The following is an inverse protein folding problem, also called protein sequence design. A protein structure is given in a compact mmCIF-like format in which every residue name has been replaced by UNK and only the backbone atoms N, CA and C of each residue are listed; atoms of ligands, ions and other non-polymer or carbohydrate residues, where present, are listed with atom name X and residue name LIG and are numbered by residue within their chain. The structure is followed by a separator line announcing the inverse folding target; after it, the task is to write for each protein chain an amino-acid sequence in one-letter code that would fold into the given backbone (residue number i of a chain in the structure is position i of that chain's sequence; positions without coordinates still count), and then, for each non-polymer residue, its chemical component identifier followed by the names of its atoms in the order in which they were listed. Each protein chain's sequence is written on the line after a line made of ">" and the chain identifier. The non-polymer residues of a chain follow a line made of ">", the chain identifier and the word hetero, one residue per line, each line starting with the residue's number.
data_IF_168192884603
#
_entry.id   IF_168192884603
#
_cell.length_a   1.000
_cell.length_b   1.000
_cell.length_c   1.000
_cell.angle_alpha   90.00
_cell.angle_beta   90.00
_cell.angle_gamma   90.00
#
_symmetry.space_group_name_H-M   'P 1'
#
loop_
_entity.id
_entity.type
_entity.pdbx_description
1 polymer ?
#
# COMPACT_ATOMS: atom_id res chain seq x y z
N UNK A 1 12.83 -66.04 -27.01
CA UNK A 1 11.92 -64.42 -26.64
C UNK A 1 11.01 -64.29 -25.21
N UNK A 2 11.50 -63.74 -24.30
CA UNK A 2 10.95 -63.00 -23.21
C UNK A 2 11.74 -62.70 -22.30
N UNK A 3 12.01 -61.47 -22.09
CA UNK A 3 12.93 -60.48 -21.48
C UNK A 3 12.01 -60.32 -20.40
N UNK A 4 13.12 -60.36 -18.72
CA UNK A 4 12.57 -60.48 -17.67
C UNK A 4 13.13 -58.21 -17.02
N UNK A 5 12.65 -57.32 -17.43
CA UNK A 5 13.43 -56.26 -16.69
C UNK A 5 12.53 -55.37 -15.87
N UNK A 6 12.80 -55.84 -14.50
CA UNK A 6 12.42 -55.55 -13.34
C UNK A 6 12.53 -53.88 -13.63
N UNK A 7 11.10 -53.08 -13.19
CA UNK A 7 11.17 -51.55 -13.10
C UNK A 7 11.68 -51.25 -11.56
N UNK A 8 12.79 -50.49 -11.87
CA UNK A 8 12.50 -49.92 -10.24
C UNK A 8 11.94 -48.68 -10.20
N UNK A 9 11.63 -48.69 -8.64
CA UNK A 9 10.44 -47.15 -8.41
C UNK A 9 11.58 -45.86 -8.71
N UNK A 10 10.76 -45.04 -9.49
CA UNK A 10 11.49 -43.56 -9.74
C UNK A 10 11.49 -43.05 -8.29
N UNK A 11 12.30 -42.21 -8.05
CA UNK A 11 12.15 -41.24 -6.19
C UNK A 11 11.90 -40.21 -6.76
N UNK A 12 10.19 -39.89 -6.15
CA UNK A 12 9.78 -38.34 -6.10
C UNK A 12 10.44 -37.56 -5.18
N UNK A 13 11.78 -37.02 -5.95
CA UNK A 13 12.62 -35.79 -5.37
C UNK A 13 12.72 -34.64 -6.16
N UNK A 14 11.71 -33.98 -6.98
CA UNK A 14 12.06 -32.57 -7.78
C UNK A 14 10.70 -32.06 -7.44
N UNK A 15 10.04 -31.37 -6.29
CA UNK A 15 9.44 -30.75 -5.77
C UNK A 15 10.56 -29.36 -5.75
N UNK A 16 10.80 -28.76 -6.54
CA UNK A 16 11.12 -27.18 -7.18
C UNK A 16 10.90 -26.26 -5.92
N UNK A 17 11.51 -26.01 -4.93
CA UNK A 17 11.10 -24.73 -4.05
C UNK A 17 11.30 -23.67 -5.35
N UNK A 18 10.32 -23.09 -5.23
CA UNK A 18 10.38 -21.77 -5.69
C UNK A 18 10.84 -20.75 -5.00
N UNK A 19 12.05 -19.99 -4.66
CA UNK A 19 12.46 -19.35 -4.35
C UNK A 19 11.98 -17.92 -4.62
N UNK A 20 10.70 -17.17 -3.28
CA UNK A 20 10.06 -16.31 -3.64
C UNK A 20 11.40 -15.19 -3.82
N UNK A 21 11.49 -14.73 -4.58
CA UNK A 21 12.16 -13.57 -5.08
C UNK A 21 11.28 -12.30 -4.13
N UNK A 22 12.29 -11.36 -3.02
CA UNK A 22 11.43 -10.44 -2.85
C UNK A 22 11.43 -9.06 -3.68
N UNK A 23 10.18 -8.54 -3.77
CA UNK A 23 9.76 -7.60 -4.44
C UNK A 23 10.86 -6.15 -4.55
N UNK A 24 11.54 -5.82 -3.42
CA UNK A 24 12.48 -5.29 -3.61
C UNK A 24 13.89 -5.78 -4.26
N UNK A 25 13.63 -6.68 -4.18
CA UNK A 25 15.47 -7.41 -5.14
C UNK A 25 15.05 -6.83 -6.66
N UNK A 26 13.59 -7.04 -6.68
CA UNK A 26 13.66 -7.00 -8.61
C UNK A 26 13.52 -4.95 -8.89
N UNK A 27 12.84 -4.45 -7.89
CA UNK A 27 12.87 -2.46 -8.18
C UNK A 27 13.96 -1.78 -7.56
N UNK A 28 14.67 -2.18 -6.88
CA UNK A 28 15.62 -1.73 -5.90
C UNK A 28 16.38 -0.85 -7.27
N UNK A 29 16.92 0.81 -6.64
CA UNK A 29 17.61 1.54 -7.47
C UNK A 29 18.64 1.65 -6.18
N UNK A 30 19.85 2.79 -6.32
CA UNK A 30 20.33 2.93 -5.57
C UNK A 30 20.94 4.35 -6.19
N UNK A 31 20.29 4.84 -6.44
CA UNK A 31 21.16 6.32 -7.00
C UNK A 31 22.35 6.95 -6.19
N UNK A 32 23.51 7.28 -6.74
CA UNK A 32 24.68 7.84 -5.73
C UNK A 32 24.11 8.99 -4.48
N UNK A 33 24.69 8.74 -3.81
CA UNK A 33 24.54 9.72 -2.39
C UNK A 33 23.15 9.73 -1.95
N UNK A 34 22.31 8.84 -2.54
CA UNK A 34 21.08 8.23 -1.68
C UNK A 34 21.09 6.79 -0.81
N UNK A 35 21.06 7.36 0.16
CA UNK A 35 20.56 5.93 1.21
C UNK A 35 18.86 5.93 1.93
N UNK A 36 18.62 4.24 1.51
CA UNK A 36 17.44 4.48 1.91
C UNK A 36 17.70 3.62 3.63
N UNK A 37 16.77 4.48 4.47
CA UNK A 37 16.87 4.06 6.04
C UNK A 37 15.12 4.28 6.13
N UNK A 38 15.12 3.38 7.29
CA UNK A 38 14.05 2.74 8.09
C UNK A 38 13.64 4.10 8.71
N UNK A 39 12.53 4.64 9.10
CA UNK A 39 11.67 5.54 10.06
C UNK A 39 12.26 5.00 11.50
N UNK A 40 12.89 5.75 12.19
CA UNK A 40 12.59 5.83 13.57
C UNK A 40 12.19 6.81 14.17
N UNK A 41 11.24 6.57 15.43
CA UNK A 41 10.90 7.86 16.30
C UNK A 41 12.15 8.52 17.05
N UNK A 42 13.21 7.99 17.12
CA UNK A 42 14.60 8.83 17.60
C UNK A 42 14.84 9.93 16.47
N UNK A 43 14.63 9.78 15.63
CA UNK A 43 14.87 11.10 14.49
C UNK A 43 13.37 11.85 14.07
N UNK A 44 12.67 11.70 15.08
CA UNK A 44 11.54 12.73 15.10
C UNK A 44 11.80 13.60 14.78
N UNK A 45 12.70 14.44 15.31
CA UNK A 45 12.45 16.23 15.29
C UNK A 45 13.17 16.36 14.03
N UNK A 46 14.46 15.49 13.33
CA UNK A 46 15.05 15.29 12.42
C UNK A 46 13.64 15.53 11.18
N UNK A 47 13.55 14.61 10.81
CA UNK A 47 12.62 13.72 9.92
C UNK A 47 10.95 14.58 9.57
N UNK A 48 10.62 14.89 10.60
CA UNK A 48 9.02 14.72 10.88
C UNK A 48 8.56 16.14 10.21
N UNK A 49 9.76 16.97 10.30
CA UNK A 49 9.52 18.67 10.08
C UNK A 49 9.48 18.51 7.79
N UNK A 50 10.61 17.65 7.81
CA UNK A 50 10.95 17.14 6.31
C UNK A 50 10.12 17.01 5.95
N UNK A 51 9.46 15.50 6.02
CA UNK A 51 8.20 14.59 5.76
C UNK A 51 7.09 15.36 5.56
N UNK A 52 6.67 16.39 6.12
CA UNK A 52 5.62 17.35 6.37
C UNK A 52 5.91 18.13 5.12
N UNK A 53 7.21 18.83 5.04
CA UNK A 53 7.16 19.84 3.83
C UNK A 53 7.12 19.07 2.44
N UNK A 54 7.47 17.95 2.02
CA UNK A 54 7.81 16.74 1.15
C UNK A 54 6.19 16.59 1.15
N UNK A 55 5.67 16.12 1.98
CA UNK A 55 3.85 15.62 1.38
C UNK A 55 3.42 16.66 1.16
N UNK A 56 3.81 18.15 2.01
CA UNK A 56 2.76 19.08 1.66
C UNK A 56 2.97 19.89 0.10
N UNK A 57 3.88 19.58 -0.17
CA UNK A 57 4.12 20.11 -1.45
C UNK A 57 3.75 18.90 -2.66
N UNK A 58 3.19 17.60 -2.31
CA UNK A 58 3.34 16.42 -3.48
C UNK A 58 1.92 16.21 -3.94
N UNK A 59 1.31 15.83 -2.22
CA UNK A 59 -0.09 15.83 -2.15
C UNK A 59 -0.98 16.47 -1.70
N UNK A 60 -2.08 17.01 -2.37
CA UNK A 60 -3.29 17.99 -2.09
C UNK A 60 -4.41 18.06 -1.14
N UNK A 61 -3.82 17.20 -0.10
CA UNK A 61 -4.79 17.14 1.06
C UNK A 61 -3.44 17.68 2.29
N UNK A 62 -4.69 18.64 2.75
CA UNK A 62 -3.71 19.06 4.05
C UNK A 62 -3.99 17.98 5.48
N UNK A 63 -2.99 17.53 5.58
CA UNK A 63 -2.92 16.47 6.96
C UNK A 63 -2.18 17.50 8.09
N UNK A 64 -3.22 17.04 9.39
CA UNK A 64 -2.53 17.48 10.38
C UNK A 64 -1.45 16.76 11.16
N UNK A 65 -0.68 17.72 12.03
CA UNK A 65 0.76 16.96 12.65
C UNK A 65 0.27 15.54 13.39
N UNK A 66 -1.19 16.05 13.87
CA UNK A 66 -1.43 14.71 14.48
C UNK A 66 -1.54 13.04 13.63
N UNK A 67 -1.95 13.20 12.47
CA UNK A 67 -2.21 12.09 11.09
C UNK A 67 -0.34 11.76 10.83
N UNK A 68 0.27 12.43 10.98
CA UNK A 68 1.42 11.78 10.79
C UNK A 68 2.02 11.22 12.10
N UNK A 69 1.62 11.82 13.51
CA UNK A 69 2.25 10.75 14.60
C UNK A 69 1.80 9.46 14.64
N UNK A 70 0.23 9.91 14.15
CA UNK A 70 -0.38 8.71 14.57
C UNK A 70 -0.37 7.40 13.72
N UNK A 71 -0.04 7.57 12.60
CA UNK A 71 1.11 6.47 11.66
C UNK A 71 2.31 6.10 12.02
N UNK A 72 3.20 7.30 12.67
CA UNK A 72 4.79 7.12 13.13
C UNK A 72 4.68 6.65 14.17
N UNK A 73 3.60 6.76 15.05
CA UNK A 73 4.25 6.14 16.43
C UNK A 73 3.79 4.80 16.98
N UNK A 74 2.35 4.05 15.84
CA UNK A 74 2.44 3.22 15.80
C UNK A 74 3.16 1.57 14.82
N UNK A 75 3.34 2.06 13.70
CA UNK A 75 4.13 1.55 12.72
C UNK A 75 5.12 1.83 11.86
N UNK A 76 6.19 3.18 12.87
CA UNK A 76 7.60 4.01 12.60
C UNK A 76 8.43 2.30 11.23
N UNK A 77 8.11 1.42 12.27
CA UNK A 77 9.19 -0.37 11.19
C UNK A 77 8.42 -0.04 9.10
N UNK A 78 7.35 0.45 9.39
CA UNK A 78 6.50 0.36 7.93
C UNK A 78 6.91 1.48 7.31
N UNK A 79 7.42 2.13 7.76
CA UNK A 79 7.73 3.47 7.04
C UNK A 79 9.37 3.99 6.59
N UNK A 80 9.58 4.02 5.21
CA UNK A 80 10.57 4.23 5.00
C UNK A 80 10.62 5.72 4.45
N UNK A 81 12.23 5.98 4.22
CA UNK A 81 12.82 7.25 3.76
C UNK A 81 13.75 6.86 3.22
N UNK A 82 14.18 7.75 2.21
CA UNK A 82 15.23 8.19 1.01
C UNK A 82 16.01 9.03 1.40
N UNK A 83 17.21 9.41 1.66
CA UNK A 83 18.10 10.69 2.33
C UNK A 83 19.27 10.69 2.02
N UNK A 84 19.03 11.81 1.12
CA UNK A 84 20.43 12.52 -0.02
C UNK A 84 21.63 12.86 1.54
N UNK A 85 22.28 12.03 1.39
CA UNK A 85 23.25 11.97 2.41
C UNK A 85 24.59 12.96 1.58
N UNK A 86 24.54 13.46 1.04
CA UNK A 86 25.45 14.55 -0.05
C UNK A 86 24.67 15.84 0.39
N UNK A 87 23.57 16.42 0.73
CA UNK A 87 22.86 17.43 1.52
C UNK A 87 22.29 17.17 2.51
N UNK A 88 23.20 17.10 3.77
CA UNK A 88 22.95 16.89 4.95
C UNK A 88 21.71 16.11 5.24
N UNK A 89 21.67 15.19 5.25
CA UNK A 89 20.67 13.92 5.07
C UNK A 89 18.98 14.72 4.94
N UNK A 90 19.05 15.42 3.88
CA UNK A 90 18.03 15.67 3.23
C UNK A 90 16.72 14.99 3.02
N UNK A 91 15.80 15.09 3.33
CA UNK A 91 15.23 14.14 2.76
C UNK A 91 14.11 14.10 1.08
N UNK A 92 14.89 12.90 0.32
CA UNK A 92 14.45 13.16 -1.46
C UNK A 92 13.28 12.48 -1.32
N UNK A 93 13.07 10.85 -0.58
CA UNK A 93 11.36 11.04 -0.60
C UNK A 93 10.69 9.90 0.49
N UNK A 94 9.88 9.32 0.86
CA UNK A 94 9.22 9.18 1.91
C UNK A 94 8.19 7.71 1.79
N UNK A 95 8.14 6.61 2.32
CA UNK A 95 6.88 6.34 2.41
C UNK A 95 6.11 5.98 3.23
N UNK A 96 4.92 6.33 4.20
CA UNK A 96 4.45 5.90 4.90
C UNK A 96 2.98 4.70 5.19
N UNK A 97 3.48 4.17 6.04
CA UNK A 97 2.25 2.89 6.13
C UNK A 97 1.92 1.92 7.12
N UNK A 98 1.00 1.53 6.90
CA UNK A 98 0.54 0.77 8.45
C UNK A 98 0.01 -0.74 7.54
N UNK A 99 -0.38 -1.32 8.62
CA UNK A 99 -0.93 -2.69 8.66
C UNK A 99 -1.55 -2.84 10.21
N UNK A 100 -2.86 -3.40 9.67
CA UNK A 100 -3.82 -3.76 10.62
C UNK A 100 -4.99 -4.57 10.06
N UNK A 101 -5.77 -5.41 10.95
CA UNK A 101 -6.80 -6.06 10.73
C UNK A 101 -7.86 -5.11 10.18
N UNK A 102 -8.79 -5.44 8.70
CA UNK A 102 -9.44 -4.43 8.10
C UNK A 102 -10.71 -5.21 8.28
N UNK A 103 -11.68 -4.34 9.16
CA UNK A 103 -13.21 -4.65 9.58
C UNK A 103 -13.36 -6.22 10.12
N UNK A 104 -12.69 -6.82 10.80
CA UNK A 104 -12.51 -7.90 11.35
C UNK A 104 -12.02 -9.30 9.98
N UNK A 105 -11.75 -9.25 8.93
CA UNK A 105 -11.22 -9.60 7.22
C UNK A 105 -9.76 -9.25 7.57
N UNK A 106 -9.16 -9.26 6.34
CA UNK A 106 -8.01 -9.96 6.34
C UNK A 106 -7.03 -8.81 7.46
N UNK A 107 -5.52 -9.04 7.48
CA UNK A 107 -4.69 -8.31 7.42
C UNK A 107 -3.77 -7.13 6.35
N UNK A 108 -4.66 -6.12 6.58
CA UNK A 108 -4.26 -5.23 5.12
C UNK A 108 -3.02 -4.38 5.70
N UNK A 109 -2.07 -4.50 4.78
CA UNK A 109 -1.40 -3.30 4.96
C UNK A 109 -1.81 -2.32 3.88
N UNK A 110 -1.71 -0.92 4.49
CA UNK A 110 -2.01 0.40 3.91
C UNK A 110 -1.05 0.98 3.47
N UNK A 111 -0.83 1.60 2.44
CA UNK A 111 0.07 2.87 1.74
C UNK A 111 -0.71 4.33 2.17
N UNK A 112 -0.26 4.63 2.78
CA UNK A 112 -1.07 6.01 3.23
C UNK A 112 -0.52 7.36 2.54
N UNK A 113 0.88 7.39 2.58
CA UNK A 113 1.32 8.74 1.86
C UNK A 113 2.25 8.01 1.46
N UNK A 114 2.72 9.02 0.18
CA UNK A 114 4.03 8.25 -0.62
C UNK A 114 4.34 9.67 -1.60
N UNK A 115 5.51 10.19 -0.94
CA UNK A 115 6.08 11.70 -1.67
C UNK A 115 7.49 11.45 -2.12
N UNK A 116 7.59 12.07 -3.18
CA UNK A 116 9.27 12.29 -3.70
C UNK A 116 9.65 13.73 -4.24
N UNK A 117 10.53 14.28 -3.82
CA UNK A 117 10.92 15.59 -4.62
C UNK A 117 11.47 15.17 -5.72
N UNK A 118 10.78 16.31 -6.40
CA UNK A 118 10.67 16.92 -7.89
C UNK A 118 12.65 16.61 -8.40
N UNK A 119 13.09 17.04 -7.78
CA UNK A 119 14.72 17.02 -7.94
C UNK A 119 14.93 15.02 -8.27
N UNK A 120 14.51 14.26 -7.50
CA UNK A 120 14.43 13.26 -7.55
C UNK A 120 13.48 12.14 -8.15
N UNK A 121 12.69 12.68 -8.97
CA UNK A 121 11.27 12.12 -9.82
C UNK A 121 12.19 11.55 -10.62
N UNK A 122 11.59 10.30 -11.23
CA UNK A 122 12.49 9.26 -12.53
C UNK A 122 13.24 8.77 -12.11
N UNK A 123 13.92 8.79 -11.13
CA UNK A 123 15.40 7.44 -10.38
C UNK A 123 14.76 6.24 -9.45
N UNK A 124 13.47 5.65 -9.70
CA UNK A 124 13.30 4.98 -9.02
C UNK A 124 13.13 4.81 -7.58
N UNK A 125 13.36 6.01 -6.92
CA UNK A 125 13.02 6.01 -5.58
C UNK A 125 11.68 5.84 -4.87
N UNK A 126 10.59 6.63 -5.10
CA UNK A 126 9.18 5.50 -4.99
C UNK A 126 8.65 4.48 -5.02
N UNK A 127 9.28 3.53 -6.10
CA UNK A 127 9.75 1.85 -6.57
C UNK A 127 9.94 1.63 -5.55
N UNK A 128 11.82 1.53 -4.78
CA UNK A 128 11.87 1.10 -3.92
C UNK A 128 11.71 1.32 -2.83
N UNK A 129 11.25 2.53 -2.29
CA UNK A 129 10.63 2.52 -1.42
C UNK A 129 9.17 1.89 -0.75
N UNK A 130 8.34 1.38 -1.83
CA UNK A 130 7.03 0.96 -1.40
C UNK A 130 7.81 -0.71 -1.96
N UNK A 131 8.48 -1.23 -2.24
CA UNK A 131 8.84 -2.53 -2.80
C UNK A 131 9.22 -3.14 -1.36
N UNK A 132 10.26 -2.37 -0.96
CA UNK A 132 10.69 -2.49 1.04
C UNK A 132 9.56 -2.00 1.73
N UNK A 133 8.75 -1.55 1.57
CA UNK A 133 6.73 -1.61 2.27
C UNK A 133 6.37 -3.01 2.12
N UNK A 134 6.34 -3.23 0.95
CA UNK A 134 5.79 -4.79 0.53
C UNK A 134 6.45 -5.85 0.86
N UNK A 135 7.61 -5.74 0.95
CA UNK A 135 8.86 -6.83 1.76
C UNK A 135 8.33 -7.34 3.26
N UNK A 136 8.31 -6.20 4.15
CA UNK A 136 8.03 -5.95 4.99
C UNK A 136 6.56 -6.14 5.93
N UNK A 137 5.81 -6.01 4.95
CA UNK A 137 4.29 -6.56 4.99
C UNK A 137 3.76 -7.94 4.67
N UNK A 138 5.00 -8.25 4.07
CA UNK A 138 4.59 -10.21 3.48
C UNK A 138 5.01 -11.06 4.52
N UNK A 139 6.90 -10.23 5.10
CA UNK A 139 7.19 -10.76 6.18
C UNK A 139 6.57 -10.13 7.53
N UNK A 140 5.48 -9.59 7.79
CA UNK A 140 4.62 -9.28 8.75
C UNK A 140 2.98 -9.95 8.58
N UNK A 141 3.22 -11.07 7.33
CA UNK A 141 1.54 -11.90 7.53
C UNK A 141 0.64 -11.14 6.84
N UNK A 142 0.69 -10.28 6.28
CA UNK A 142 -0.23 -9.35 5.24
C UNK A 142 -0.63 -9.97 4.22
N UNK A 143 -2.11 -10.15 4.57
CA UNK A 143 -3.15 -11.03 3.52
C UNK A 143 -3.24 -9.73 1.79
N UNK A 144 -3.36 -8.59 2.24
CA UNK A 144 -3.47 -7.67 1.09
C UNK A 144 -2.67 -6.54 1.37
N UNK A 145 -2.50 -5.58 0.55
CA UNK A 145 -2.21 -4.50 0.68
C UNK A 145 -3.27 -3.20 -0.17
N UNK A 146 -3.16 -1.96 0.50
CA UNK A 146 -4.65 -1.21 -0.65
C UNK A 146 -3.97 0.05 -0.27
N UNK A 147 -4.18 1.15 -0.92
CA UNK A 147 -3.97 2.61 -1.29
C UNK A 147 -5.12 3.11 -2.44
N UNK A 148 -5.03 4.31 -2.16
CA UNK A 148 -5.82 5.38 -2.84
C UNK A 148 -4.87 5.92 -3.83
N UNK A 149 -5.49 6.50 -4.99
CA UNK A 149 -4.52 7.49 -5.77
C UNK A 149 -5.48 8.33 -6.88
N UNK A 150 -4.96 9.68 -7.19
CA UNK A 150 -5.60 10.36 -8.14
C UNK A 150 -5.71 10.03 -9.27
N UNK A 151 -7.33 9.77 -9.97
CA UNK A 151 -7.36 9.25 -11.06
C UNK A 151 -6.28 9.98 -11.94
N UNK A 152 -5.90 11.03 -12.07
CA UNK A 152 -5.32 11.90 -12.79
C UNK A 152 -3.89 11.86 -12.44
N UNK A 153 -3.77 11.31 -11.35
CA UNK A 153 -1.94 10.85 -10.99
C UNK A 153 -1.50 9.62 -12.03
N UNK A 154 -1.17 10.20 -13.28
CA UNK A 154 -0.86 8.62 -14.09
C UNK A 154 0.78 8.22 -13.82
N UNK A 155 1.13 8.68 -13.15
CA UNK A 155 2.99 8.43 -13.00
C UNK A 155 2.73 7.41 -11.32
N UNK A 156 1.92 7.46 -10.16
CA UNK A 156 1.65 6.84 -9.14
C UNK A 156 0.99 6.02 -9.51
N UNK A 157 0.04 5.84 -10.62
CA UNK A 157 -0.72 4.77 -11.42
C UNK A 157 0.07 3.83 -12.06
N UNK A 158 0.87 3.98 -12.75
CA UNK A 158 2.15 3.18 -13.47
C UNK A 158 2.99 2.56 -12.46
N UNK A 159 3.11 3.54 -11.56
CA UNK A 159 3.97 2.60 -10.21
C UNK A 159 3.04 1.67 -10.12
N UNK A 160 2.17 1.85 -9.16
CA UNK A 160 1.60 0.78 -8.39
C UNK A 160 1.01 -0.18 -9.51
N UNK A 161 0.38 -0.29 -10.53
CA UNK A 161 0.20 -1.43 -11.68
C UNK A 161 1.12 -2.28 -12.24
N UNK A 162 2.88 -1.23 -11.84
CA UNK A 162 3.95 -2.37 -12.24
C UNK A 162 4.29 -3.43 -10.99
N UNK A 163 3.71 -2.86 -9.69
CA UNK A 163 4.07 -3.32 -8.34
C UNK A 163 3.04 -4.37 -8.52
N UNK A 164 1.99 -4.39 -9.33
CA UNK A 164 1.13 -5.90 -9.54
C UNK A 164 0.05 -5.16 -8.33
N UNK A 165 -0.02 -3.79 -8.00
CA UNK A 165 -1.69 -3.39 -7.72
C UNK A 165 -2.95 -3.30 -8.91
N UNK A 166 -4.01 -4.24 -7.98
CA UNK A 166 -5.22 -4.21 -9.58
C UNK A 166 -6.28 -2.94 -8.57
N UNK A 167 -6.58 -2.07 -10.16
CA UNK A 167 -7.73 -1.41 -9.65
C UNK A 167 -8.88 -2.02 -9.07
N UNK A 168 -9.49 -1.75 -7.55
CA UNK A 168 -10.69 -2.59 -6.81
C UNK A 168 -12.13 -2.03 -7.23
N UNK A 169 -11.90 -0.35 -6.89
CA UNK A 169 -13.07 0.78 -7.37
C UNK A 169 -12.76 1.81 -7.50
N UNK A 170 -13.72 2.43 -8.55
CA UNK A 170 -13.59 4.00 -8.24
C UNK A 170 -14.48 4.66 -7.21
N UNK A 171 -13.90 5.90 -6.45
CA UNK A 171 -14.61 6.74 -5.36
C UNK A 171 -14.63 7.89 -6.19
N UNK A 172 -15.72 8.19 -6.69
CA UNK A 172 -15.87 9.89 -6.49
C UNK A 172 -16.04 10.98 -5.85
N UNK A 173 -15.42 11.79 -6.20
CA UNK A 173 -14.96 12.93 -5.34
C UNK A 173 -14.68 13.07 -4.11
N UNK A 174 -13.73 11.69 -3.70
CA UNK A 174 -12.83 11.20 -2.78
C UNK A 174 -12.18 12.24 -2.35
N UNK A 175 -11.27 12.99 -2.86
CA UNK A 175 -10.40 14.21 -2.54
C UNK A 175 -10.97 15.22 -1.97
N UNK A 176 -10.59 16.40 -1.38
CA UNK A 176 -10.84 17.65 -0.66
C UNK A 176 -11.20 18.25 -2.25
N UNK A 177 -10.45 18.67 -3.26
CA UNK A 177 -10.59 19.37 -4.30
C UNK A 177 -11.46 18.45 -5.27
N UNK A 178 -12.49 17.66 -4.82
CA UNK A 178 -13.50 17.13 -5.37
C UNK A 178 -13.22 16.13 -6.49
N UNK A 179 -11.83 16.09 -7.09
CA UNK A 179 -11.23 14.67 -8.19
C UNK A 179 -11.72 13.56 -7.12
N UNK A 180 -12.17 12.11 -8.39
CA UNK A 180 -12.22 11.31 -8.37
C UNK A 180 -10.57 10.55 -8.07
N UNK A 181 -10.33 8.97 -7.15
CA UNK A 181 -9.56 8.41 -7.11
C UNK A 181 -10.19 6.83 -7.20
N UNK A 182 -8.71 5.89 -7.75
CA UNK A 182 -8.78 4.58 -8.08
C UNK A 182 -8.17 4.01 -6.37
N UNK A 183 -9.15 3.35 -6.13
CA UNK A 183 -8.70 2.22 -5.12
C UNK A 183 -8.06 1.19 -5.71
N UNK A 184 -7.11 0.78 -5.17
CA UNK A 184 -5.72 -0.25 -5.94
C UNK A 184 -5.29 -1.15 -4.69
N UNK A 185 -5.36 -2.92 -5.21
CA UNK A 185 -4.94 -3.50 -4.11
C UNK A 185 -4.33 -4.54 -4.76
N UNK A 186 -3.44 -5.20 -3.68
CA UNK A 186 -2.44 -6.14 -3.85
C UNK A 186 -2.49 -7.34 -3.17
N UNK A 187 -3.26 -8.57 -3.89
CA UNK A 187 -3.16 -9.45 -2.86
C UNK A 187 -2.06 -10.39 -2.96
N UNK A 188 -1.81 -10.24 -1.26
CA UNK A 188 -0.39 -11.48 -1.17
C UNK A 188 -0.47 -12.70 -1.12
N UNK A 189 -1.89 -12.94 -0.58
CA UNK A 189 -2.36 -14.67 -1.00
C UNK A 189 -3.95 -14.99 -1.05
N UNK A 190 -3.86 -16.18 -1.92
CA UNK A 190 -4.91 -16.42 -2.42
C UNK A 190 -6.31 -16.73 -1.75
N UNK A 191 -7.18 -16.58 -2.10
CA UNK A 191 -8.88 -16.36 -1.39
C UNK A 191 -8.97 -15.19 -0.41
N UNK A 192 -8.21 -14.26 -1.07
CA UNK A 192 -8.24 -13.21 0.24
C UNK A 192 -9.66 -12.09 -0.48
N UNK A 193 -9.29 -11.87 -1.43
CA UNK A 193 -10.25 -11.31 -2.24
C UNK A 193 -11.72 -11.84 -1.83
N UNK A 194 -12.05 -13.16 -1.13
CA UNK A 194 -13.50 -13.53 -0.77
C UNK A 194 -13.75 -13.54 0.40
N UNK A 195 -12.82 -12.86 1.52
CA UNK A 195 -12.65 -12.76 2.85
C UNK A 195 -13.85 -11.82 3.32
N UNK A 196 -14.75 -12.04 4.28
CA UNK A 196 -15.93 -11.35 4.54
C UNK A 196 -15.16 -10.18 5.46
N UNK A 197 -16.15 -8.93 5.18
CA UNK A 197 -15.30 -7.55 5.96
C UNK A 197 -16.48 -7.07 6.15
N UNK A 198 -16.36 -6.68 7.75
CA UNK A 198 -17.75 -6.01 8.32
C UNK A 198 -17.91 -4.46 7.19
N UNK A 199 -19.55 -4.12 7.10
CA UNK A 199 -19.62 -2.46 6.85
C UNK A 199 -19.15 -1.66 7.80
N UNK A 200 -18.14 -0.79 7.71
CA UNK A 200 -18.02 0.32 8.31
C UNK A 200 -18.15 1.75 7.61
N UNK A 201 -19.08 2.20 7.43
CA UNK A 201 -19.04 3.27 6.57
C UNK A 201 -17.83 5.14 6.67
N UNK A 202 -17.30 4.65 7.64
CA UNK A 202 -16.33 6.01 7.92
C UNK A 202 -15.17 5.36 7.64
N UNK A 203 -14.57 4.01 7.84
CA UNK A 203 -13.06 3.72 7.20
C UNK A 203 -13.20 4.10 5.65
N UNK A 204 -13.77 4.00 4.91
CA UNK A 204 -13.74 4.23 3.35
C UNK A 204 -13.61 5.52 3.05
N UNK A 205 -13.64 6.19 4.05
CA UNK A 205 -13.32 7.87 3.77
C UNK A 205 -12.07 8.03 3.68
N UNK A 206 -11.87 9.34 2.85
CA UNK A 206 -10.03 9.51 3.06
C UNK A 206 -10.14 10.27 4.60
N UNK A 207 -9.13 10.28 4.94
CA UNK A 207 -8.69 10.91 6.55
C UNK A 207 -9.33 12.47 6.89
N UNK A 208 -9.48 13.08 5.94
CA UNK A 208 -10.08 14.35 5.36
C UNK A 208 -11.29 14.68 5.44
N UNK A 209 -12.00 13.35 5.18
CA UNK A 209 -13.31 13.41 5.21
C UNK A 209 -14.64 12.78 5.95
N UNK A 210 -13.62 12.17 7.50
CA UNK A 210 -14.16 11.11 8.20
C UNK A 210 -14.96 12.23 9.70
N UNK A 211 -14.80 13.73 9.45
CA UNK A 211 -15.65 15.13 10.00
C UNK A 211 -16.57 15.39 8.83
N UNK A 212 -16.96 15.40 7.65
CA UNK A 212 -17.69 15.80 7.06
C UNK A 212 -19.08 15.28 7.22
N UNK A 213 -20.18 16.33 7.51
CA UNK A 213 -21.56 16.24 7.68
C UNK A 213 -22.56 15.86 6.61
N UNK A 214 -21.99 16.01 5.52
CA UNK A 214 -22.98 15.44 4.39
C UNK A 214 -22.73 13.17 4.45
N UNK A 215 -21.76 12.98 4.85
CA UNK A 215 -21.78 11.55 4.94
C UNK A 215 -22.31 10.89 6.76
N UNK A 216 -23.04 12.04 7.08
CA UNK A 216 -23.47 11.81 8.06
C UNK A 216 -24.95 11.42 8.17
N UNK A 217 -25.74 11.01 6.97
CA UNK A 217 -26.74 11.27 6.72
C UNK A 217 -27.88 10.30 6.25
N UNK A 218 -26.71 9.23 5.46
CA UNK A 218 -27.26 7.82 4.96
C UNK A 218 -27.92 6.83 6.29
N UNK A 219 -28.72 7.28 7.43
CA UNK A 219 -29.52 6.44 7.70
C UNK A 219 -30.93 6.54 7.43
N UNK A 220 -31.53 5.08 6.30
CA UNK A 220 -32.99 4.36 6.22
C UNK A 220 -32.48 3.00 5.10
N UNK A 221 -32.06 1.77 5.92
CA UNK A 221 -32.54 0.70 5.50
C UNK A 221 -32.35 0.12 3.88
N UNK A 222 -31.93 -0.94 4.24
CA UNK A 222 -31.80 -1.47 3.46
C UNK A 222 -32.05 -3.21 3.62
N UNK A 223 -32.77 -3.98 4.18
CA UNK A 223 -32.62 -5.27 4.64
C UNK A 223 -32.05 -5.81 3.86
N UNK A 224 -30.82 -7.08 4.21
CA UNK A 224 -30.21 -7.99 3.48
C UNK A 224 -31.02 -9.30 2.52
N UNK A 225 -32.15 -9.10 2.70
CA UNK A 225 -33.33 -10.00 2.13
C UNK A 225 -33.54 -10.02 0.50
N UNK A 226 -33.48 -8.76 0.22
CA UNK A 226 -34.11 -7.98 -0.76
C UNK A 226 -33.09 -8.60 -2.09
N UNK A 227 -32.14 -9.38 -2.23
CA UNK A 227 -31.10 -8.90 -3.59
C UNK A 227 -31.01 -10.53 -4.04
N UNK A 228 -31.87 -11.43 -3.60
CA UNK A 228 -32.49 -12.96 -3.85
C UNK A 228 -33.48 -12.51 -5.11
N UNK A 229 -34.16 -11.75 -4.65
CA UNK A 229 -35.89 -11.73 -5.48
C UNK A 229 -35.89 -10.41 -7.31
N UNK A 230 -34.60 -10.33 -7.74
CA UNK A 230 -35.20 -9.99 -9.22
C UNK A 230 -33.86 -10.34 -10.30
N UNK A 231 -34.25 -11.86 -10.52
CA UNK A 231 -33.91 -12.73 -11.32
C UNK A 231 -34.24 -11.51 -12.89
N UNK A 232 -32.76 -12.08 -13.63
CA UNK A 232 -32.85 -12.45 -15.17
C UNK A 232 -34.81 -12.73 -15.83
N UNK A 233 -34.90 -11.25 -16.72
CA UNK A 233 -35.58 -11.36 -18.14
C UNK A 233 -35.58 -10.25 -18.79
#
# INVERSE_FOLDING_TARGET
>A
MSSDVAAAPLSSSDLTTSESISPSAHFQCTPPGIEYVQYSLEKEAEYLPQIRELISKDLSEPYSIYVYRYFLYQWAELCFMAVDTTDNNKLAAVVICKLESHRGGPLRGYIAMLATNEAFRGKGLATTLVSKAIDLMIEKDADEIALETEETNTAAMKLYERLGFLRSKKLHRYYLNGSSAYRLLLYLKQGVGGIPTDYDPYNDLPPSAQDDPRYQGQDQRQDPQDIFSRGII
#
